data_IF_676895397134
#
_entry.id   IF_676895397134
#
_cell.length_a   1.000
_cell.length_b   1.000
_cell.length_c   1.000
_cell.angle_alpha   90.00
_cell.angle_beta   90.00
_cell.angle_gamma   90.00
#
_symmetry.space_group_name_H-M   'P 1'
#
loop_
_entity.id
_entity.type
_entity.pdbx_description
1 polymer ?
#
# COMPACT_ATOMS: atom_id res chain seq x y z
N UNK A 1 -12.05 -10.33 -13.27
CA UNK A 1 -12.89 -9.37 -14.75
C UNK A 1 -13.39 -8.38 -14.33
N UNK A 2 -12.79 -7.28 -14.41
CA UNK A 2 -13.84 -6.17 -14.05
C UNK A 2 -14.52 -6.32 -15.87
N UNK A 3 -15.89 -5.81 -15.61
CA UNK A 3 -16.40 -5.82 -17.15
C UNK A 3 -15.74 -4.43 -17.18
N UNK A 4 -15.17 -4.32 -18.17
CA UNK A 4 -14.77 -3.11 -19.51
C UNK A 4 -16.26 -1.93 -19.16
N UNK A 5 -16.47 -1.07 -18.30
CA UNK A 5 -17.76 -0.09 -18.13
C UNK A 5 -17.06 0.85 -19.53
N UNK A 6 -18.12 0.80 -20.27
CA UNK A 6 -17.61 1.98 -21.31
C UNK A 6 -16.64 2.29 -21.94
N UNK A 7 -16.36 2.50 -23.24
CA UNK A 7 -15.22 2.91 -24.43
C UNK A 7 -14.57 4.06 -23.86
N UNK A 8 -14.91 4.76 -22.70
CA UNK A 8 -14.53 6.19 -22.75
C UNK A 8 -13.65 6.92 -21.52
N UNK A 9 -14.12 6.36 -20.15
CA UNK A 9 -13.40 6.83 -18.90
C UNK A 9 -13.03 5.54 -18.23
N UNK A 10 -13.19 4.06 -18.57
CA UNK A 10 -12.76 3.29 -17.43
C UNK A 10 -11.62 2.42 -17.32
N UNK A 11 -10.86 2.56 -18.14
CA UNK A 11 -9.89 1.59 -18.36
C UNK A 11 -8.88 1.31 -17.44
N UNK A 12 -8.82 2.60 -16.42
CA UNK A 12 -7.72 2.69 -15.31
C UNK A 12 -8.13 2.12 -14.05
N UNK A 13 -9.46 1.45 -13.73
CA UNK A 13 -10.44 0.22 -13.26
C UNK A 13 -10.07 -0.67 -13.65
N UNK A 14 -9.74 -1.23 -14.53
CA UNK A 14 -9.77 -2.74 -15.13
C UNK A 14 -8.94 -3.55 -15.04
N UNK A 15 -7.48 -3.37 -16.16
CA UNK A 15 -6.84 -4.06 -16.42
C UNK A 15 -5.75 -4.58 -15.11
N UNK A 16 -5.52 -4.54 -14.50
CA UNK A 16 -4.65 -4.68 -13.04
C UNK A 16 -4.30 -6.28 -12.85
N UNK A 17 -3.22 -6.72 -13.29
CA UNK A 17 -3.21 -8.29 -13.18
C UNK A 17 -2.47 -8.67 -11.90
N UNK A 18 -2.54 -8.19 -10.77
CA UNK A 18 -2.09 -7.99 -9.65
C UNK A 18 -2.54 -8.43 -8.79
N UNK A 19 -4.13 -8.81 -8.69
CA UNK A 19 -4.99 -9.30 -7.56
C UNK A 19 -4.51 -10.22 -6.32
N UNK A 20 -3.83 -11.52 -7.40
CA UNK A 20 -3.54 -12.64 -6.80
C UNK A 20 -2.16 -12.18 -6.04
N UNK A 21 -1.22 -12.01 -6.48
CA UNK A 21 0.11 -11.65 -5.56
C UNK A 21 -0.29 -10.92 -4.40
N UNK A 22 -1.35 -9.51 -3.97
CA UNK A 22 -1.46 -8.61 -3.62
C UNK A 22 -2.22 -9.65 -2.31
N UNK A 23 -3.05 -10.81 -2.55
CA UNK A 23 -3.85 -11.47 -1.30
C UNK A 23 -2.71 -12.71 -1.04
N UNK A 24 -1.85 -13.44 -1.80
CA UNK A 24 -1.18 -13.90 -1.00
C UNK A 24 -0.11 -13.76 -0.58
N UNK A 25 0.59 -12.18 -0.82
CA UNK A 25 1.47 -11.81 0.06
C UNK A 25 0.93 -11.49 2.02
N UNK A 26 -0.43 -11.45 1.77
CA UNK A 26 -1.26 -10.87 2.59
C UNK A 26 -1.18 -12.48 3.65
N UNK A 27 -1.84 -13.27 3.21
CA UNK A 27 -1.07 -15.06 3.64
C UNK A 27 -0.04 -15.05 4.02
N UNK A 28 0.80 -14.80 3.45
CA UNK A 28 2.01 -15.38 3.51
C UNK A 28 2.53 -14.10 5.00
N UNK A 29 1.98 -12.90 5.00
CA UNK A 29 2.50 -12.06 6.19
C UNK A 29 1.50 -13.00 7.54
N UNK A 30 0.38 -13.25 6.90
CA UNK A 30 -0.38 -14.12 8.70
C UNK A 30 0.36 -15.13 8.14
N UNK A 31 0.87 -16.03 7.70
CA UNK A 31 1.60 -17.14 8.13
C UNK A 31 2.86 -16.48 9.00
N UNK A 32 3.46 -15.79 8.85
CA UNK A 32 4.71 -14.99 9.20
C UNK A 32 4.52 -14.48 11.28
N UNK A 33 2.86 -14.68 11.05
CA UNK A 33 2.40 -14.30 12.86
C UNK A 33 2.32 -15.50 13.83
N UNK A 34 1.95 -16.12 12.42
CA UNK A 34 1.51 -17.62 13.69
C UNK A 34 2.32 -19.30 13.27
N UNK A 35 3.22 -18.70 12.47
CA UNK A 35 4.00 -20.26 12.41
C UNK A 35 3.79 -21.02 12.39
N UNK A 36 2.51 -21.49 11.57
CA UNK A 36 1.35 -22.56 11.47
C UNK A 36 2.25 -23.88 10.09
N UNK A 37 2.88 -24.53 10.27
CA UNK A 37 3.10 -25.67 9.21
C UNK A 37 1.65 -25.96 8.70
N UNK A 38 0.48 -26.69 8.73
CA UNK A 38 -0.54 -26.89 8.15
C UNK A 38 -0.68 -25.56 7.57
N UNK A 39 -0.82 -24.70 8.10
CA UNK A 39 -1.11 -23.29 7.25
C UNK A 39 -0.52 -22.99 5.89
N UNK A 40 0.76 -22.83 5.95
CA UNK A 40 1.96 -23.09 5.64
C UNK A 40 1.50 -24.22 3.81
N UNK A 41 1.62 -25.28 4.07
CA UNK A 41 1.15 -26.42 3.44
C UNK A 41 -0.29 -25.91 2.87
N UNK A 42 -1.10 -25.63 3.30
CA UNK A 42 -2.28 -24.76 2.56
C UNK A 42 -2.08 -24.01 1.75
N UNK A 43 -1.50 -22.85 1.47
CA UNK A 43 -0.86 -21.72 1.20
C UNK A 43 -0.27 -22.11 0.39
N UNK A 44 1.04 -23.36 -0.13
CA UNK A 44 1.99 -23.31 -1.21
C UNK A 44 1.08 -23.68 -2.53
N UNK A 45 0.50 -24.79 -2.56
CA UNK A 45 0.00 -24.75 -3.98
C UNK A 45 -0.86 -23.48 -4.87
N UNK A 46 -1.13 -22.38 -3.55
CA UNK A 46 -1.71 -20.84 -4.23
C UNK A 46 -0.67 -20.10 -4.82
N UNK A 47 0.51 -20.14 -3.87
CA UNK A 47 1.65 -19.61 -4.87
C UNK A 47 2.38 -20.33 -5.34
N UNK A 48 2.37 -22.02 -5.77
CA UNK A 48 2.59 -22.64 -7.15
C UNK A 48 1.85 -21.67 -8.33
N UNK A 49 0.69 -22.35 -7.88
CA UNK A 49 -0.48 -21.79 -9.21
C UNK A 49 -0.35 -20.15 -9.76
N UNK A 50 0.18 -19.75 -8.75
CA UNK A 50 0.35 -17.53 -8.99
C UNK A 50 1.85 -17.61 -9.62
N UNK A 51 2.85 -18.30 -9.23
CA UNK A 51 3.91 -18.38 -9.59
C UNK A 51 4.13 -18.89 -11.37
N UNK A 52 3.52 -19.91 -11.43
CA UNK A 52 3.65 -20.28 -12.71
C UNK A 52 2.50 -19.44 -13.46
N UNK A 53 1.78 -18.75 -13.39
CA UNK A 53 1.03 -17.45 -14.52
C UNK A 53 2.09 -16.51 -14.47
N UNK A 54 2.83 -16.18 -13.57
CA UNK A 54 3.55 -15.05 -13.92
C UNK A 54 5.40 -15.24 -14.51
N UNK A 55 5.29 -16.83 -14.26
CA UNK A 55 6.50 -17.06 -15.58
C UNK A 55 5.77 -17.04 -17.28
N UNK A 56 4.56 -17.18 -17.22
CA UNK A 56 4.11 -17.37 -18.54
C UNK A 56 4.06 -15.70 -19.02
N UNK A 57 3.45 -14.79 -17.90
CA UNK A 57 2.50 -13.51 -18.20
C UNK A 57 3.56 -12.41 -18.61
N UNK A 58 4.71 -12.59 -17.74
CA UNK A 58 6.43 -11.74 -17.93
C UNK A 58 6.93 -11.49 -19.03
N UNK A 59 7.03 -9.92 -20.14
CA UNK A 59 7.53 -9.73 -20.69
C UNK A 59 8.95 -9.88 -20.42
N UNK A 60 9.83 -10.19 -21.28
CA UNK A 60 11.24 -9.31 -21.74
C UNK A 60 10.77 -8.28 -22.18
N UNK A 61 11.21 -7.40 -22.05
CA UNK A 61 11.48 -5.13 -22.24
C UNK A 61 12.82 -5.02 -21.92
N UNK A 62 13.43 -4.64 -22.44
CA UNK A 62 15.10 -3.50 -22.63
C UNK A 62 15.86 -4.75 -21.39
N UNK A 63 15.65 -5.77 -21.28
CA UNK A 63 16.46 -6.71 -20.90
C UNK A 63 16.24 -7.22 -19.62
N UNK A 64 14.69 -6.31 -19.23
CA UNK A 64 14.21 -6.83 -17.54
C UNK A 64 12.68 -7.24 -18.31
N UNK A 65 12.61 -8.33 -17.02
CA UNK A 65 11.04 -8.71 -17.11
C UNK A 65 10.03 -7.75 -16.29
N UNK A 66 9.10 -7.71 -16.78
CA UNK A 66 7.88 -6.54 -17.27
C UNK A 66 6.14 -7.23 -17.29
N UNK A 67 5.65 -6.47 -16.57
CA UNK A 67 4.21 -7.10 -16.95
C UNK A 67 3.97 -6.03 -17.73
N UNK A 68 3.25 -6.37 -18.69
CA UNK A 68 2.67 -5.66 -19.47
C UNK A 68 1.39 -6.46 -20.20
N UNK A 69 0.35 -5.86 -20.48
CA UNK A 69 -0.22 -4.42 -20.04
C UNK A 69 -0.47 -4.44 -18.45
N UNK A 70 -0.67 -3.65 -17.96
CA UNK A 70 -0.85 -3.10 -16.45
C UNK A 70 -1.28 -1.16 -16.48
N UNK A 71 -1.69 -1.06 -15.03
CA UNK A 71 -2.15 0.27 -14.81
C UNK A 71 -1.57 0.47 -13.28
N UNK A 72 -1.13 1.48 -12.94
CA UNK A 72 -1.22 2.16 -11.50
C UNK A 72 -2.56 2.27 -11.29
N UNK A 73 -3.65 1.50 -10.32
CA UNK A 73 -4.60 1.91 -9.79
C UNK A 73 -4.73 3.08 -9.08
N UNK A 74 -5.57 3.66 -9.41
CA UNK A 74 -6.54 4.03 -10.70
C UNK A 74 -6.08 5.56 -11.35
N UNK A 75 -4.80 5.11 -11.13
CA UNK A 75 -3.93 6.77 -12.05
C UNK A 75 -4.10 6.67 -13.49
N UNK A 76 -3.61 7.94 -14.35
CA UNK A 76 -3.58 8.11 -15.53
C UNK A 76 -2.54 9.52 -15.41
N UNK A 77 -1.74 8.98 -16.64
CA UNK A 77 -0.29 9.78 -16.73
C UNK A 77 -0.36 10.65 -18.37
N UNK A 78 -0.10 11.88 -18.46
CA UNK A 78 0.38 12.43 -19.21
C UNK A 78 0.93 11.85 -20.37
N UNK A 79 1.45 11.14 -21.53
CA UNK A 79 2.31 11.16 -22.41
C UNK A 79 1.75 11.51 -23.44
N UNK A 80 3.03 12.71 -24.99
CA UNK A 80 2.88 13.35 -25.74
C UNK A 80 1.84 14.26 -25.64
N UNK A 81 1.10 15.26 -24.84
CA UNK A 81 -0.15 16.03 -25.05
C UNK A 81 -1.98 14.54 -24.74
N UNK A 82 -1.48 13.54 -24.54
CA UNK A 82 -2.61 12.77 -24.46
C UNK A 82 -2.33 12.04 -22.88
N UNK A 83 -4.06 11.57 -22.28
CA UNK A 83 -4.14 11.09 -21.39
C UNK A 83 -4.19 9.59 -21.28
N UNK A 84 -3.17 9.37 -20.55
CA UNK A 84 -3.28 7.83 -20.56
C UNK A 84 -3.30 6.74 -19.73
N UNK A 85 -3.44 5.82 -19.11
CA UNK A 85 -3.39 4.86 -17.70
C UNK A 85 -3.07 3.26 -17.98
N UNK A 86 -3.10 2.64 -19.39
CA UNK A 86 -2.28 1.28 -19.65
C UNK A 86 -0.96 1.65 -19.70
N UNK A 87 0.03 0.68 -19.31
CA UNK A 87 1.65 1.29 -18.94
C UNK A 87 2.08 -0.47 -18.85
N UNK A 88 3.32 -0.50 -18.78
CA UNK A 88 4.30 -1.82 -18.49
C UNK A 88 5.03 -1.47 -17.30
N UNK A 89 4.96 -2.59 -16.24
CA UNK A 89 5.58 -2.36 -14.71
C UNK A 89 5.54 -1.24 -14.00
N UNK A 90 4.20 -0.55 -13.76
CA UNK A 90 4.24 0.71 -13.04
C UNK A 90 4.74 -0.09 -11.48
N UNK A 91 5.02 0.97 -11.00
CA UNK A 91 6.13 0.48 -9.22
C UNK A 91 5.60 -0.47 -8.60
N UNK A 92 3.74 -0.26 -8.42
CA UNK A 92 3.16 -1.25 -7.87
C UNK A 92 2.96 -2.40 -8.42
N UNK A 93 3.43 -2.35 -9.45
CA UNK A 93 3.71 -4.07 -10.14
C UNK A 93 4.93 -4.83 -9.34
N UNK A 94 5.81 -3.92 -10.34
CA UNK A 94 7.54 -3.71 -9.11
C UNK A 94 7.37 -4.39 -8.00
N UNK A 95 6.62 -3.91 -7.01
CA UNK A 95 7.22 -3.99 -5.88
C UNK A 95 6.85 -4.90 -5.28
N UNK A 96 5.32 -5.81 -5.59
CA UNK A 96 4.34 -6.49 -5.45
C UNK A 96 5.11 -8.07 -5.91
N UNK A 97 5.70 -7.91 -7.19
CA UNK A 97 6.33 -9.21 -7.50
C UNK A 97 7.73 -8.93 -7.47
N UNK A 98 8.23 -8.47 -6.28
CA UNK A 98 9.47 -8.23 -5.78
C UNK A 98 9.44 -9.15 -4.31
N UNK A 99 8.00 -8.91 -3.30
CA UNK A 99 7.92 -9.38 -2.82
C UNK A 99 7.17 -10.57 -2.58
N UNK A 100 6.47 -11.04 -3.31
CA UNK A 100 5.67 -12.36 -3.77
C UNK A 100 7.01 -13.43 -4.43
N UNK A 101 7.85 -12.69 -5.27
CA UNK A 101 8.77 -13.99 -5.66
C UNK A 101 9.94 -13.96 -4.05
N UNK A 102 10.15 -13.09 -3.40
CA UNK A 102 10.59 -13.24 -2.29
C UNK A 102 10.05 -14.23 -1.43
N UNK A 103 8.72 -13.78 -0.88
CA UNK A 103 7.79 -14.86 -0.15
C UNK A 103 7.87 -16.24 -0.99
N UNK A 104 7.67 -16.73 -2.42
CA UNK A 104 8.15 -17.63 -2.97
C UNK A 104 9.34 -18.58 -2.70
N UNK A 105 10.32 -17.82 -2.62
CA UNK A 105 11.42 -18.18 -2.72
C UNK A 105 11.95 -18.83 -0.83
N UNK A 106 11.46 -17.91 0.16
CA UNK A 106 10.95 -18.41 1.49
C UNK A 106 10.60 -19.76 1.50
N UNK A 107 9.46 -20.06 0.65
CA UNK A 107 8.48 -21.22 0.51
C UNK A 107 9.26 -22.56 -0.39
N UNK A 108 10.94 -22.27 -1.22
CA UNK A 108 11.30 -23.09 -1.73
C UNK A 108 11.16 -22.90 -2.99
N UNK A 109 10.78 -22.54 -4.02
CA UNK A 109 10.51 -22.18 -5.04
C UNK A 109 11.53 -21.44 -5.93
N UNK A 110 11.70 -21.79 -7.25
CA UNK A 110 12.63 -20.78 -7.72
C UNK A 110 11.49 -19.76 -8.91
N UNK A 111 12.06 -18.95 -8.61
CA UNK A 111 11.45 -17.65 -9.32
C UNK A 111 12.27 -17.04 -9.95
N UNK A 112 11.67 -15.75 -11.15
CA UNK A 112 12.14 -14.77 -11.91
C UNK A 112 13.14 -13.99 -11.13
N UNK A 113 13.86 -12.97 -11.23
CA UNK A 113 14.39 -11.98 -10.84
C UNK A 113 13.69 -10.41 -11.24
N UNK A 114 13.29 -9.82 -10.30
CA UNK A 114 12.81 -8.06 -10.15
C UNK A 114 13.24 -7.47 -9.31
N UNK A 115 13.84 -6.39 -9.78
CA UNK A 115 15.00 -5.28 -8.90
C UNK A 115 13.56 -4.66 -8.39
N UNK A 116 13.95 -4.00 -7.52
CA UNK A 116 13.50 -2.92 -6.66
C UNK A 116 12.76 -1.47 -7.23
N UNK A 117 11.94 -0.43 -7.22
CA UNK A 117 12.22 0.61 -7.54
C UNK A 117 13.05 1.34 -6.95
N UNK A 118 13.74 2.52 -8.16
CA UNK A 118 14.21 3.41 -7.50
C UNK A 118 14.05 4.86 -7.63
N UNK A 119 14.71 5.86 -7.21
CA UNK A 119 13.71 6.57 -6.39
C UNK A 119 13.91 7.67 -7.92
N UNK A 120 12.89 8.48 -8.39
CA UNK A 120 13.01 8.93 -9.76
C UNK A 120 13.94 10.24 -9.52
N UNK A 121 14.42 11.05 -10.65
CA UNK A 121 15.35 12.31 -11.15
C UNK A 121 14.94 13.20 -9.87
N UNK A 122 13.39 13.37 -9.76
CA UNK A 122 13.10 14.49 -8.71
C UNK A 122 13.24 14.04 -6.80
N UNK A 123 13.46 12.87 -6.88
CA UNK A 123 14.16 12.30 -5.47
C UNK A 123 12.68 11.55 -4.86
N UNK A 124 11.42 11.28 -5.54
CA UNK A 124 10.15 10.82 -5.36
C UNK A 124 10.41 9.28 -5.53
N UNK A 125 9.38 8.33 -5.37
CA UNK A 125 9.20 6.87 -5.55
C UNK A 125 8.08 7.11 -6.96
N UNK A 126 8.74 6.64 -7.98
CA UNK A 126 8.17 7.19 -9.76
C UNK A 126 6.80 5.73 -9.48
N UNK A 127 5.44 6.70 -10.20
CA UNK A 127 4.41 5.46 -10.12
C UNK A 127 4.17 4.82 -11.34
N UNK A 128 4.89 5.03 -12.32
CA UNK A 128 5.50 4.46 -13.55
C UNK A 128 6.77 3.81 -13.79
N UNK A 129 6.89 3.04 -14.96
CA UNK A 129 8.27 2.54 -15.03
C UNK A 129 9.15 3.60 -16.42
N UNK A 130 8.57 4.61 -16.77
CA UNK A 130 8.77 6.29 -17.04
C UNK A 130 8.50 7.44 -16.36
N UNK A 131 9.46 8.19 -16.51
CA UNK A 131 9.10 9.63 -16.01
C UNK A 131 7.96 10.61 -16.72
N UNK A 132 6.17 10.06 -16.88
CA UNK A 132 5.77 10.45 -17.55
C UNK A 132 4.90 11.70 -16.55
N UNK A 133 4.43 12.79 -17.11
CA UNK A 133 3.13 13.69 -16.81
C UNK A 133 2.27 13.16 -15.63
N UNK A 134 2.18 14.22 -14.52
CA UNK A 134 1.00 13.98 -13.60
C UNK A 134 -0.27 13.97 -14.22
N UNK A 135 -1.35 13.97 -14.10
CA UNK A 135 -2.28 14.12 -14.07
C UNK A 135 -3.26 14.44 -12.94
N UNK A 136 -3.19 14.46 -12.02
CA UNK A 136 -3.60 14.00 -10.45
C UNK A 136 -2.69 14.37 -9.29
N UNK A 137 -1.67 15.24 -9.00
CA UNK A 137 -0.71 15.63 -7.90
C UNK A 137 -1.23 14.73 -6.66
N UNK A 138 -2.50 15.09 -6.43
CA UNK A 138 -2.88 15.17 -5.25
C UNK A 138 -3.98 13.67 -5.71
N UNK A 139 -3.93 12.82 -6.12
CA UNK A 139 -4.68 11.28 -6.35
C UNK A 139 -4.59 10.99 -4.75
N UNK A 140 -6.24 10.43 -4.38
CA UNK A 140 -6.43 9.21 -3.48
C UNK A 140 -5.55 8.26 -3.31
N UNK A 141 -5.34 7.35 -4.32
CA UNK A 141 -4.24 6.31 -4.33
C UNK A 141 -2.82 6.97 -3.87
N UNK A 142 -2.04 5.95 -3.90
CA UNK A 142 -0.54 5.92 -3.27
C UNK A 142 0.40 4.79 -3.83
N UNK A 143 -0.44 3.82 -4.59
CA UNK A 143 -0.22 2.54 -5.09
C UNK A 143 1.27 2.78 -5.73
N UNK A 144 2.11 3.48 -5.63
CA UNK A 144 3.58 3.23 -5.88
C UNK A 144 4.65 3.11 -4.29
N UNK A 145 3.72 3.79 -3.36
CA UNK A 145 4.51 3.24 -2.19
C UNK A 145 4.35 2.08 -1.22
N UNK A 146 3.58 0.98 -2.41
CA UNK A 146 3.64 -0.17 -1.53
C UNK A 146 4.76 -1.12 -0.83
N UNK A 147 5.82 -0.38 -1.43
CA UNK A 147 7.72 -0.87 -0.53
C UNK A 147 7.48 -0.52 0.56
N UNK A 148 7.42 0.74 0.86
CA UNK A 148 6.44 1.11 2.29
C UNK A 148 5.67 0.35 3.09
N UNK A 149 4.19 0.05 2.05
CA UNK A 149 3.32 -0.09 3.44
C UNK A 149 1.86 -0.98 2.54
N UNK A 150 1.46 -2.36 2.27
CA UNK A 150 1.84 -2.74 2.97
C UNK A 150 2.75 -3.98 3.09
N UNK A 151 3.88 -3.67 2.29
CA UNK A 151 4.97 -4.46 1.92
C UNK A 151 5.89 -5.07 3.07
N UNK A 152 6.49 -6.20 3.22
CA UNK A 152 6.94 -6.73 4.91
C UNK A 152 8.85 -6.52 5.01
N UNK A 153 8.75 -6.79 3.13
CA UNK A 153 10.47 -6.43 2.89
C UNK A 153 11.29 -5.10 3.53
N UNK A 154 11.45 -4.85 4.44
CA UNK A 154 11.62 -3.23 4.74
C UNK A 154 12.60 -2.44 3.41
N UNK A 155 12.09 -1.23 3.34
CA UNK A 155 12.82 -0.29 2.24
C UNK A 155 13.83 0.08 2.84
N UNK A 156 14.98 0.53 1.88
CA UNK A 156 16.02 0.77 2.02
C UNK A 156 15.99 2.34 2.68
N UNK A 157 17.25 2.78 3.44
CA UNK A 157 16.68 4.58 3.81
C UNK A 157 16.71 5.58 2.78
N UNK A 158 17.16 5.21 1.70
CA UNK A 158 17.01 6.07 0.66
C UNK A 158 15.22 6.22 -0.22
N UNK A 159 14.84 4.92 0.05
CA UNK A 159 13.56 4.61 -0.22
C UNK A 159 12.05 5.06 0.30
N UNK A 160 12.84 5.08 1.65
CA UNK A 160 12.17 5.45 3.00
C UNK A 160 12.23 7.27 2.91
N UNK A 161 13.16 7.93 2.43
CA UNK A 161 13.23 9.73 1.65
C UNK A 161 12.60 9.97 0.72
N UNK A 162 12.55 8.91 -0.29
CA UNK A 162 11.99 9.25 -1.48
C UNK A 162 10.63 8.88 -1.29
N UNK A 163 10.28 7.86 -0.40
CA UNK A 163 8.89 8.27 -0.36
C UNK A 163 7.91 9.30 0.57
N UNK A 164 9.11 9.52 1.42
CA UNK A 164 8.38 10.73 2.73
C UNK A 164 8.23 11.89 1.78
N UNK A 165 8.93 12.30 0.66
CA UNK A 165 8.10 13.43 -0.59
C UNK A 165 7.71 13.16 -1.41
N UNK A 166 7.20 11.89 -1.75
CA UNK A 166 6.10 11.54 -2.45
C UNK A 166 4.86 11.74 -1.98
N UNK A 167 4.43 11.27 -0.25
CA UNK A 167 3.80 11.66 0.32
C UNK A 167 3.08 12.87 1.01
N UNK A 168 4.33 13.42 1.06
CA UNK A 168 4.02 15.16 0.72
C UNK A 168 3.86 16.27 -0.41
N UNK A 169 4.11 15.53 -1.51
CA UNK A 169 3.49 15.92 -2.59
C UNK A 169 2.06 15.45 -3.05
N UNK A 170 1.93 14.07 -2.79
CA UNK A 170 0.47 13.30 -2.58
C UNK A 170 -0.63 14.47 -1.57
N UNK A 171 0.36 15.02 -0.02
CA UNK A 171 -0.96 15.77 0.33
C UNK A 171 -1.63 14.85 1.28
N UNK A 172 -2.30 15.95 2.05
CA UNK A 172 -3.38 15.08 3.59
C UNK A 172 -4.44 14.39 2.93
N UNK A 173 -4.97 15.29 2.00
CA UNK A 173 -6.08 14.80 1.10
C UNK A 173 -6.14 13.41 1.01
N UNK A 174 -7.45 13.19 0.73
CA UNK A 174 -7.57 11.68 0.97
C UNK A 174 -9.19 11.37 1.55
N UNK A 175 -9.62 9.94 0.53
CA UNK A 175 -11.12 9.69 1.64
C UNK A 175 -10.66 8.30 2.02
N UNK A 176 -11.86 7.89 3.43
CA UNK A 176 -11.50 6.60 4.15
C UNK A 176 -10.55 5.93 4.18
N UNK A 177 -10.74 4.76 3.02
CA UNK A 177 -9.19 4.22 3.24
C UNK A 177 -8.23 4.64 2.94
N UNK A 178 -8.35 5.83 1.96
CA UNK A 178 -7.15 6.73 1.20
C UNK A 178 -6.18 7.22 2.59
N UNK A 179 -7.10 7.63 3.46
CA UNK A 179 -6.67 7.90 4.91
C UNK A 179 -5.89 7.07 5.85
N UNK A 180 -6.49 6.04 5.98
CA UNK A 180 -5.43 4.90 6.24
C UNK A 180 -5.05 4.15 6.28
N UNK A 181 -4.37 3.91 4.56
CA UNK A 181 -3.36 3.44 4.08
C UNK A 181 -2.24 4.77 4.43
N UNK A 182 -2.29 5.88 4.11
CA UNK A 182 -1.33 6.87 4.64
C UNK A 182 -0.84 6.78 6.42
N UNK A 183 -2.19 6.72 6.94
CA UNK A 183 -1.77 6.94 8.35
C UNK A 183 -0.72 5.30 8.03
N UNK A 184 -0.49 4.14 7.81
CA UNK A 184 0.02 3.37 8.04
C UNK A 184 1.14 3.73 7.08
N UNK A 185 1.71 4.25 6.23
CA UNK A 185 2.83 4.63 5.47
C UNK A 185 3.40 5.72 6.61
N UNK A 186 2.72 6.97 6.58
CA UNK A 186 3.80 7.47 8.25
C UNK A 186 4.18 6.87 8.90
N UNK A 187 3.09 5.81 10.04
CA UNK A 187 3.44 4.81 10.67
C UNK A 187 5.38 4.31 10.19
N UNK A 188 5.32 3.94 9.36
CA UNK A 188 6.34 3.25 8.83
C UNK A 188 7.70 4.00 8.54
N UNK A 189 7.39 5.00 8.21
CA UNK A 189 8.18 6.11 8.31
C UNK A 189 8.47 6.75 9.83
N UNK A 190 8.18 5.87 10.64
CA UNK A 190 8.25 6.94 12.01
C UNK A 190 7.71 8.29 12.02
N UNK A 191 6.61 9.15 11.38
CA UNK A 191 6.57 9.90 11.22
C UNK A 191 5.22 10.34 12.06
N UNK A 192 5.00 10.15 13.71
CA UNK A 192 3.57 9.86 14.32
C UNK A 192 3.04 11.31 14.22
N UNK A 193 3.70 12.35 14.26
CA UNK A 193 2.61 14.03 13.57
C UNK A 193 1.75 13.24 12.77
N UNK A 194 2.68 13.16 11.95
CA UNK A 194 1.80 13.18 10.11
C UNK A 194 0.31 12.03 10.03
N UNK A 195 1.22 10.99 11.00
CA UNK A 195 -0.05 9.31 11.53
C UNK A 195 -0.95 10.38 12.32
N UNK A 196 -0.80 11.03 12.89
CA UNK A 196 -2.10 11.61 13.81
C UNK A 196 -3.35 12.54 13.05
N UNK A 197 -1.97 13.62 12.70
CA UNK A 197 -3.10 14.36 11.84
C UNK A 197 -3.75 13.48 10.74
N UNK A 198 -3.77 12.72 10.03
CA UNK A 198 -4.41 11.69 9.45
C UNK A 198 -5.84 11.19 10.15
N UNK A 199 -5.47 10.61 11.43
CA UNK A 199 -6.10 9.67 12.17
C UNK A 199 -7.63 11.18 12.75
N UNK A 200 -6.64 12.25 12.77
CA UNK A 200 -7.79 13.26 13.94
C UNK A 200 -9.12 13.63 12.33
N UNK A 201 -8.13 13.83 11.16
CA UNK A 201 -9.00 14.51 9.74
C UNK A 201 -10.04 13.07 9.85
N UNK A 202 -10.05 11.50 9.62
CA UNK A 202 -10.76 10.53 9.81
C UNK A 202 -11.54 10.34 10.85
N UNK A 203 -11.48 10.88 12.08
CA UNK A 203 -12.64 11.31 12.91
C UNK A 203 -13.72 12.90 12.83
N UNK A 204 -13.19 13.12 11.49
CA UNK A 204 -14.05 14.36 11.51
C UNK A 204 -15.48 13.96 11.09
N UNK A 205 -16.44 14.39 11.97
CA UNK A 205 -17.90 14.59 11.64
C UNK A 205 -18.45 14.96 10.12
N UNK A 206 -19.25 13.45 9.90
CA UNK A 206 -19.68 14.14 8.48
C UNK A 206 -21.31 13.46 8.64
N UNK A 207 -21.95 14.57 8.33
CA UNK A 207 -23.44 14.31 8.29
C UNK A 207 -23.64 13.17 7.08
N UNK A 208 -24.66 12.75 7.63
CA UNK A 208 -25.72 11.10 6.86
C UNK A 208 -25.68 11.94 5.77
N UNK A 209 -26.31 13.40 5.17
CA UNK A 209 -27.19 13.64 4.02
C UNK A 209 -25.99 14.31 2.86
N UNK A 210 -24.95 13.98 3.97
CA UNK A 210 -23.84 14.28 2.80
C UNK A 210 -23.43 13.56 1.56
N UNK A 211 -23.69 14.09 0.43
CA UNK A 211 -23.44 13.47 -0.52
C UNK A 211 -21.93 13.37 -1.43
N UNK A 212 -21.21 14.86 -1.15
CA UNK A 212 -20.01 15.11 -1.03
C UNK A 212 -18.90 15.78 -0.20
N UNK A 213 -18.03 14.85 0.17
CA UNK A 213 -17.11 14.96 0.98
C UNK A 213 -15.83 15.02 1.03
N UNK A 214 -15.27 16.36 0.28
CA UNK A 214 -13.48 16.21 0.32
C UNK A 214 -12.84 15.78 1.43
N UNK A 215 -12.26 14.73 1.71
CA UNK A 215 -10.92 14.73 2.46
C UNK A 215 -11.91 13.02 3.71
N UNK A 216 -12.64 12.13 2.98
CA UNK A 216 -12.84 11.55 4.18
C UNK A 216 -13.64 11.58 5.48
N UNK A 217 -13.80 10.93 6.94
CA UNK A 217 -14.54 11.53 7.80
C UNK A 217 -14.91 10.26 8.37
N UNK A 218 -16.17 10.55 9.35
CA UNK A 218 -16.62 9.40 9.94
C UNK A 218 -18.24 10.20 10.42
N UNK A 219 -19.29 8.75 10.28
CA UNK A 219 -20.71 9.06 10.44
C UNK A 219 -20.48 9.41 12.08
N UNK A 220 -21.98 9.78 12.61
CA UNK A 220 -22.31 9.44 13.69
C UNK A 220 -22.31 8.31 14.45
N UNK A 221 -22.54 7.32 13.75
CA UNK A 221 -22.05 5.38 14.06
C UNK A 221 -20.85 5.13 13.70
N UNK A 222 -19.83 5.96 13.72
CA UNK A 222 -18.25 5.92 13.71
C UNK A 222 -17.92 4.76 12.51
N UNK A 223 -18.96 4.94 11.17
CA UNK A 223 -18.57 4.16 9.85
C UNK A 223 -17.70 5.22 9.15
N UNK A 224 -16.86 4.60 8.48
CA UNK A 224 -15.71 5.28 7.65
C UNK A 224 -16.87 6.12 6.73
N UNK A 225 -16.19 7.49 6.75
CA UNK A 225 -17.32 8.01 5.30
C UNK A 225 -16.61 8.54 4.12
N UNK A 226 -16.67 7.68 3.06
CA UNK A 226 -15.85 8.09 1.99
C UNK A 226 -16.97 9.20 0.79
N UNK A 227 -18.02 9.39 1.35
CA UNK A 227 -19.24 9.07 0.77
C UNK A 227 -19.62 8.50 -0.49
N UNK A 228 -19.77 7.15 -0.43
CA UNK A 228 -20.86 6.36 0.90
C UNK A 228 -20.18 5.46 1.83
N UNK A 229 -20.28 5.17 2.16
CA UNK A 229 -19.45 4.28 3.08
C UNK A 229 -19.12 3.69 2.86
N UNK A 230 -17.97 2.89 3.38
CA UNK A 230 -16.73 1.87 2.83
C UNK A 230 -15.89 1.47 3.76
N UNK A 231 -16.02 0.33 4.66
CA UNK A 231 -15.55 -0.59 5.68
C UNK A 231 -14.03 -0.41 5.57
N UNK A 232 -13.16 -0.42 4.48
CA UNK A 232 -12.14 -0.85 4.31
C UNK A 232 -11.24 0.79 5.07
N UNK A 233 -11.85 2.09 4.91
CA UNK A 233 -11.78 3.10 5.71
C UNK A 233 -11.37 2.75 7.46
N UNK A 234 -12.31 1.89 7.80
CA UNK A 234 -12.37 1.35 9.12
C UNK A 234 -11.37 0.59 9.77
N UNK A 235 -11.12 -0.32 8.96
CA UNK A 235 -10.36 -1.46 9.26
C UNK A 235 -8.44 -0.49 9.02
N UNK A 236 -8.49 0.31 7.63
CA UNK A 236 -6.97 0.71 7.41
C UNK A 236 -7.05 1.81 8.67
N UNK A 237 -7.52 2.12 9.15
CA UNK A 237 -7.41 3.47 10.47
C UNK A 237 -6.77 2.81 11.60
N UNK A 238 -7.16 1.55 11.63
CA UNK A 238 -7.29 0.81 12.53
C UNK A 238 -5.69 -0.10 12.69
N UNK A 239 -5.48 -0.30 11.64
CA UNK A 239 -4.19 -1.16 10.59
C UNK A 239 -3.07 0.35 11.76
N UNK A 240 -3.55 1.18 10.80
CA UNK A 240 -2.30 2.15 10.50
C UNK A 240 -2.31 2.60 12.71
N UNK A 241 -2.97 2.90 13.21
CA UNK A 241 -2.58 2.75 14.87
C UNK A 241 -1.65 1.56 15.13
N UNK A 242 -2.16 0.57 14.93
CA UNK A 242 -1.24 -0.97 15.02
C UNK A 242 -0.06 -0.71 14.45
N UNK A 243 0.12 -0.35 13.33
CA UNK A 243 1.30 0.12 12.82
C UNK A 243 2.20 1.15 13.76
N UNK A 244 1.31 2.23 13.59
CA UNK A 244 2.05 3.17 14.97
C UNK A 244 2.71 2.90 16.06
N UNK A 245 2.22 2.34 16.38
CA UNK A 245 2.49 1.49 18.06
C UNK A 245 3.46 0.60 17.53
N UNK A 246 3.70 -0.45 16.58
CA UNK A 246 4.84 -1.61 16.33
C UNK A 246 5.64 -1.09 16.20
N UNK A 247 5.67 0.56 15.35
CA UNK A 247 6.62 1.51 14.76
C UNK A 247 7.03 2.35 15.98
N UNK A 248 6.67 2.46 16.59
CA UNK A 248 7.01 3.56 18.17
C UNK A 248 6.85 5.15 17.27
N UNK A 249 5.98 4.99 16.02
CA UNK A 249 5.99 6.25 15.61
C UNK A 249 4.44 7.21 16.62
N UNK A 250 4.82 7.57 17.84
CA UNK A 250 3.88 8.42 18.53
C UNK A 250 3.60 9.48 18.49
N UNK A 251 3.00 10.02 18.35
CA UNK A 251 2.26 12.01 18.44
C UNK A 251 2.72 11.85 19.92
N UNK A 252 2.95 13.49 19.83
CA UNK A 252 3.34 13.86 21.20
C UNK A 252 2.23 13.70 22.05
N UNK A 253 1.66 13.97 21.88
CA UNK A 253 -0.10 13.86 22.74
C UNK A 253 -0.30 13.07 23.38
N UNK A 254 0.44 11.69 22.61
CA UNK A 254 0.22 10.09 23.43
C UNK A 254 0.71 9.92 24.43
N UNK A 255 0.34 9.25 26.09
CA UNK A 255 1.22 8.64 26.89
C UNK A 255 0.09 7.91 26.85
N UNK A 256 0.88 6.62 27.53
CA UNK A 256 0.24 5.01 27.76
C UNK A 256 0.96 3.94 28.27
N UNK A 257 1.02 2.90 27.94
CA UNK A 257 1.07 1.70 27.78
C UNK A 257 0.70 0.47 26.49
N UNK A 258 1.28 -0.26 26.15
CA UNK A 258 1.20 -1.28 25.54
C UNK A 258 1.42 -2.65 25.92
N UNK A 259 0.64 -3.47 25.74
CA UNK A 259 1.11 -4.87 25.89
C UNK A 259 0.57 -6.23 25.25
N UNK A 260 1.35 -6.71 24.65
CA UNK A 260 1.22 -8.22 24.15
C UNK A 260 0.78 -7.73 22.91
N UNK A 261 1.43 -6.88 21.65
CA UNK A 261 1.52 -6.73 20.55
C UNK A 261 2.48 -7.51 19.73
N UNK A 262 1.63 -8.48 19.06
CA UNK A 262 2.28 -9.70 18.50
C UNK A 262 3.10 -9.11 16.99
N UNK A 263 4.30 -9.81 16.98
CA UNK A 263 4.98 -9.46 15.93
C UNK A 263 5.11 -10.96 15.40
N UNK A 264 6.31 -10.35 13.70
CA UNK A 264 6.37 -11.85 13.01
C UNK A 264 7.22 -12.83 13.69
N UNK A 265 7.07 -13.99 13.46
CA UNK A 265 8.13 -15.47 14.57
C UNK A 265 7.89 -15.46 16.18
N UNK A 266 6.73 -15.15 16.33
CA UNK A 266 5.93 -15.39 17.24
C UNK A 266 6.37 -13.99 18.33
N UNK A 267 6.89 -13.29 17.97
CA UNK A 267 7.77 -12.31 18.95
C UNK A 267 6.49 -11.25 19.76
N UNK A 268 6.58 -10.71 20.95
CA UNK A 268 5.72 -10.27 21.43
C UNK A 268 6.34 -8.23 22.12
N UNK A 269 5.55 -7.31 21.58
CA UNK A 269 6.43 -5.98 22.11
C UNK A 269 5.79 -5.55 23.59
N UNK A 270 6.21 -4.52 24.43
CA UNK A 270 5.08 -4.32 25.43
C UNK A 270 6.14 -3.07 25.59
N UNK A 271 5.37 -1.88 25.57
CA UNK A 271 6.44 -1.09 26.49
C UNK A 271 5.12 0.25 27.11
N UNK A 272 6.03 1.34 27.94
CA UNK A 272 5.12 2.14 27.85
C UNK A 272 5.83 3.66 27.17
N UNK A 273 5.20 4.41 27.20
CA UNK A 273 5.26 5.83 26.26
C UNK A 273 5.00 7.25 27.10
N UNK A 274 5.59 8.21 26.85
CA UNK A 274 5.21 9.32 27.35
C UNK A 274 5.00 10.52 26.72
N UNK A 275 4.92 11.59 26.28
CA UNK A 275 4.45 12.33 25.36
C UNK A 275 5.58 12.02 23.85
N UNK A 276 4.76 11.26 23.27
CA UNK A 276 5.19 10.53 22.05
C UNK A 276 6.68 9.61 22.06
N UNK A 277 7.21 9.59 23.23
CA UNK A 277 8.05 8.79 23.74
C UNK A 277 8.29 7.54 24.52
N UNK A 278 9.10 6.32 24.09
CA UNK A 278 9.20 5.17 25.14
C UNK A 278 9.87 5.82 25.92
N UNK A 279 9.58 5.09 27.21
CA UNK A 279 9.96 5.05 29.12
C UNK A 279 10.60 3.14 29.09
#
# INVERSE_FOLDING_TARGET
>A
AGDPQGLEETTQYAPWPMSAPWLLNQLYDHYLYITDEEYKNRILPMFESCLAFYKDFLVEYNGKLVTCPSISPENKFKDAGTSACITYMPSMDRELLYEFFANCRELGLETPEIEQVEPASDGRIPEYAEEFGETEVEHRHVSHLYCIYPARIPASNELNLAAEKSLLKRGFGGTGWSLGWKVCLWARLKNGENAYRLIKQQLTYISPSSKFHKGGGSYPNLFDAHPPFQIDGNFGVCAGIAEMLKNEALPKEWSGSIKGIKLHGGKEISYSFKNGKRI
#
